data_IF_704627171522
#
_entry.id   IF_704627171522
#
_cell.length_a   1.000
_cell.length_b   1.000
_cell.length_c   1.000
_cell.angle_alpha   90.00
_cell.angle_beta   90.00
_cell.angle_gamma   90.00
#
_symmetry.space_group_name_H-M   'P 1'
#
loop_
_entity.id
_entity.type
_entity.pdbx_description
1 polymer ?
#
# COMPACT_ATOMS: atom_id res chain seq x y z
N UNK A 1 5.55 -6.33 -0.15
CA UNK A 1 6.71 -6.68 0.02
C UNK A 1 6.68 -7.08 -2.07
N UNK A 2 7.79 -6.97 -2.30
CA UNK A 2 8.15 -8.03 -3.24
C UNK A 2 8.58 -9.36 -3.37
N UNK A 3 8.31 -10.29 -3.69
CA UNK A 3 7.62 -10.24 -4.85
C UNK A 3 5.88 -10.37 -4.46
N UNK A 4 5.48 -10.82 -3.13
CA UNK A 4 3.84 -10.77 -3.11
C UNK A 4 2.88 -9.52 -3.93
N UNK A 5 3.58 -8.01 -3.77
CA UNK A 5 2.66 -6.83 -4.14
C UNK A 5 2.52 -7.24 -5.79
N UNK A 6 3.51 -8.18 -6.86
CA UNK A 6 3.22 -8.14 -8.15
C UNK A 6 1.81 -9.42 -8.13
N UNK A 7 1.34 -10.14 -7.45
CA UNK A 7 0.98 -10.94 -7.55
C UNK A 7 -0.89 -10.57 -6.98
N UNK A 8 -0.94 -9.14 -6.34
CA UNK A 8 -1.79 -8.49 -5.50
C UNK A 8 -2.64 -7.64 -6.31
N UNK A 9 -1.59 -6.61 -6.34
CA UNK A 9 -1.98 -5.10 -6.85
C UNK A 9 -1.33 -4.44 -8.19
N UNK A 10 -0.19 -5.19 -8.87
CA UNK A 10 0.57 -5.07 -9.80
C UNK A 10 -0.16 -4.80 -10.66
N UNK A 11 -1.18 -5.50 -11.32
CA UNK A 11 -2.19 -5.44 -12.14
C UNK A 11 -2.73 -3.97 -12.27
N UNK A 12 -3.42 -3.68 -11.30
CA UNK A 12 -3.63 -1.97 -11.50
C UNK A 12 -2.63 -0.88 -11.60
N UNK A 13 -1.49 -1.19 -11.05
CA UNK A 13 -0.01 -0.06 -11.49
C UNK A 13 -0.17 -0.14 -12.98
N UNK A 14 0.20 -1.43 -13.80
CA UNK A 14 0.34 -1.30 -15.25
C UNK A 14 -0.76 -1.23 -15.67
N UNK A 15 -2.08 -1.51 -15.51
CA UNK A 15 -2.85 -1.38 -16.63
C UNK A 15 -4.18 -0.56 -16.02
N UNK A 16 -3.99 -0.07 -15.00
CA UNK A 16 -4.75 0.73 -14.01
C UNK A 16 -5.40 1.97 -14.85
N UNK A 17 -6.20 2.81 -14.69
CA UNK A 17 -6.17 4.32 -15.25
C UNK A 17 -5.78 5.44 -14.26
N UNK A 18 -5.26 4.79 -13.38
CA UNK A 18 -4.90 5.97 -12.39
C UNK A 18 -3.13 5.87 -12.88
N UNK A 19 -1.97 7.11 -12.35
CA UNK A 19 -1.27 7.44 -12.48
C UNK A 19 -0.29 7.03 -11.64
N UNK A 20 0.51 5.95 -10.86
CA UNK A 20 1.14 5.52 -9.46
C UNK A 20 2.55 5.20 -9.70
N UNK A 21 3.31 6.74 -8.79
CA UNK A 21 4.82 6.64 -8.57
C UNK A 21 4.90 5.62 -7.78
N UNK A 22 5.96 4.78 -7.33
CA UNK A 22 6.69 3.87 -6.92
C UNK A 22 8.24 3.91 -6.64
N UNK A 23 8.46 3.93 -5.52
CA UNK A 23 9.76 3.65 -4.74
C UNK A 23 9.72 2.08 -4.78
N UNK A 24 10.69 1.40 -5.58
CA UNK A 24 11.11 0.35 -5.64
C UNK A 24 12.99 0.30 -4.79
N UNK A 25 12.84 -0.52 -3.52
CA UNK A 25 14.01 -0.83 -2.97
C UNK A 25 14.55 -2.46 -2.86
N UNK A 26 15.66 -2.85 -3.10
CA UNK A 26 16.09 -3.84 -2.96
C UNK A 26 17.54 -4.33 -2.42
N UNK A 27 18.09 -4.87 -1.42
CA UNK A 27 19.28 -4.70 -0.78
C UNK A 27 19.98 -6.37 -2.42
N UNK A 28 21.49 -5.26 -2.52
CA UNK A 28 22.61 -6.48 -3.41
C UNK A 28 22.95 -7.68 -2.88
N UNK A 29 22.75 -7.90 -1.65
CA UNK A 29 23.24 -9.15 -0.84
C UNK A 29 21.85 -9.69 0.45
N UNK A 30 21.50 -10.61 0.18
CA UNK A 30 20.61 -11.45 1.10
C UNK A 30 21.55 -12.01 2.64
N UNK A 31 21.00 -12.05 3.85
CA UNK A 31 21.43 -12.87 4.86
C UNK A 31 21.17 -13.68 4.60
N UNK A 32 20.13 -14.48 3.77
CA UNK A 32 20.33 -16.28 3.75
C UNK A 32 20.34 -16.58 2.30
N UNK A 33 21.43 -16.55 1.99
CA UNK A 33 21.98 -17.17 0.60
C UNK A 33 21.48 -19.08 0.69
N UNK A 34 20.59 -18.91 0.48
CA UNK A 34 20.01 -20.37 0.29
C UNK A 34 20.22 -20.53 -1.33
N UNK A 35 20.14 -21.83 -1.22
CA UNK A 35 20.29 -22.60 -3.13
C UNK A 35 21.76 -21.66 -3.79
N UNK A 36 22.73 -21.21 -3.31
CA UNK A 36 23.47 -20.66 -4.35
C UNK A 36 23.15 -19.46 -4.52
N UNK A 37 22.20 -18.67 -3.39
CA UNK A 37 21.73 -17.42 -3.68
C UNK A 37 20.55 -17.45 -5.01
N UNK A 38 20.10 -18.50 -5.24
CA UNK A 38 19.13 -18.43 -6.68
C UNK A 38 17.69 -17.88 -6.22
N UNK A 39 17.64 -17.85 -4.64
CA UNK A 39 16.01 -17.22 -4.22
C UNK A 39 15.90 -15.72 -4.39
N UNK A 40 17.50 -15.64 -4.11
CA UNK A 40 17.95 -13.90 -4.32
C UNK A 40 18.25 -13.28 -5.57
N UNK A 41 18.55 -14.01 -6.14
CA UNK A 41 18.83 -13.73 -7.73
C UNK A 41 17.37 -13.55 -8.59
N UNK A 42 16.82 -14.64 -8.35
CA UNK A 42 15.28 -14.22 -8.72
C UNK A 42 14.54 -13.09 -8.33
N UNK A 43 14.59 -12.61 -7.37
CA UNK A 43 14.34 -11.40 -6.33
C UNK A 43 14.50 -10.07 -7.23
N UNK A 44 16.12 -9.93 -7.31
CA UNK A 44 16.78 -8.95 -7.91
C UNK A 44 16.28 -8.72 -9.44
N UNK A 45 16.10 -10.12 -10.06
CA UNK A 45 15.43 -10.31 -11.19
C UNK A 45 14.20 -9.48 -11.41
N UNK A 46 13.49 -10.19 -10.58
CA UNK A 46 11.64 -9.20 -10.48
C UNK A 46 11.99 -7.65 -10.00
N UNK A 47 12.74 -7.31 -9.37
CA UNK A 47 12.59 -5.72 -9.21
C UNK A 47 13.42 -5.64 -10.25
N UNK A 48 14.46 -5.38 -11.03
CA UNK A 48 14.94 -4.97 -12.38
C UNK A 48 13.57 -4.65 -13.30
N UNK A 49 12.79 -6.11 -13.75
CA UNK A 49 12.24 -6.48 -14.50
C UNK A 49 10.84 -5.62 -14.52
N UNK A 50 10.45 -5.62 -12.87
CA UNK A 50 8.99 -4.38 -12.69
C UNK A 50 9.28 -3.34 -13.46
N UNK A 51 10.46 -2.34 -12.46
CA UNK A 51 10.70 -1.03 -12.86
C UNK A 51 11.08 -1.19 -14.48
N UNK A 52 11.25 -1.69 -15.35
CA UNK A 52 11.47 -1.61 -16.80
C UNK A 52 9.93 -1.99 -17.28
N UNK A 53 9.49 -3.19 -17.35
CA UNK A 53 8.31 -3.00 -17.69
C UNK A 53 7.31 -1.76 -17.38
N UNK A 54 7.02 -1.21 -16.37
CA UNK A 54 6.38 -0.28 -16.20
C UNK A 54 7.08 1.20 -16.96
N UNK A 55 8.35 1.30 -17.31
CA UNK A 55 8.92 2.28 -17.93
C UNK A 55 8.51 2.07 -19.96
N UNK A 56 9.01 0.72 -20.27
CA UNK A 56 8.51 0.46 -21.70
C UNK A 56 7.32 0.10 -21.76
N UNK A 57 6.98 -0.71 -20.95
CA UNK A 57 5.29 -1.01 -21.62
C UNK A 57 5.56 -2.20 -22.75
N UNK A 58 4.58 -2.51 -23.69
CA UNK A 58 4.58 -3.66 -24.39
C UNK A 58 3.47 -2.84 -25.43
N UNK A 59 3.45 -2.41 -26.32
CA UNK A 59 3.14 -2.04 -27.70
C UNK A 59 2.22 -2.90 -28.38
N UNK A 60 0.74 -2.71 -29.05
CA UNK A 60 -0.24 -3.68 -29.35
C UNK A 60 0.88 -4.37 -30.53
N UNK A 61 1.80 -3.84 -31.22
CA UNK A 61 2.50 -4.55 -32.36
C UNK A 61 3.42 -5.52 -32.15
N UNK A 62 4.25 -5.33 -30.61
CA UNK A 62 4.72 -5.90 -30.41
C UNK A 62 3.85 -7.56 -29.68
N UNK A 63 2.80 -7.22 -29.30
CA UNK A 63 2.05 -7.89 -28.75
C UNK A 63 1.52 -9.06 -30.16
N UNK A 64 1.29 -8.24 -31.22
CA UNK A 64 0.11 -8.84 -32.66
C UNK A 64 1.85 -10.00 -32.58
N UNK A 65 3.07 -9.90 -33.01
CA UNK A 65 4.13 -9.98 -33.61
C UNK A 65 4.47 -11.32 -32.45
N UNK A 66 4.70 -11.14 -31.23
CA UNK A 66 5.05 -12.04 -30.00
C UNK A 66 3.75 -13.53 -29.78
N UNK A 67 2.79 -13.08 -30.05
CA UNK A 67 1.49 -13.78 -29.75
C UNK A 67 1.13 -14.38 -31.11
N UNK A 68 1.34 -14.18 -32.26
CA UNK A 68 0.65 -14.52 -33.54
C UNK A 68 -1.10 -14.24 -33.29
N UNK A 69 -1.31 -13.45 -32.73
CA UNK A 69 -2.83 -13.15 -32.02
C UNK A 69 -3.81 -12.50 -33.20
N UNK A 70 -4.62 -12.72 -33.82
CA UNK A 70 -5.07 -11.94 -35.01
C UNK A 70 -6.48 -11.64 -34.40
N UNK A 71 -6.64 -11.52 -32.74
CA UNK A 71 -7.98 -11.50 -31.87
C UNK A 71 -7.37 -10.06 -31.36
N UNK A 72 -7.86 -9.13 -31.87
CA UNK A 72 -7.62 -7.54 -31.47
C UNK A 72 -8.07 -7.49 -30.22
N UNK A 73 -9.22 -8.27 -29.88
CA UNK A 73 -9.94 -8.23 -28.36
C UNK A 73 -8.49 -8.76 -27.12
N UNK A 74 -7.62 -9.89 -27.96
CA UNK A 74 -6.90 -10.28 -27.03
C UNK A 74 -5.47 -9.49 -27.07
N UNK A 75 -5.45 -8.51 -28.68
CA UNK A 75 -4.26 -7.59 -28.42
C UNK A 75 -4.03 -6.49 -27.53
N UNK A 76 -5.60 -5.76 -27.47
CA UNK A 76 -6.02 -4.65 -26.20
C UNK A 76 -5.60 -5.08 -25.37
N UNK A 77 -6.55 -6.55 -24.41
CA UNK A 77 -5.92 -6.54 -23.54
C UNK A 77 -4.34 -7.27 -22.84
N UNK A 78 -3.55 -7.06 -24.03
CA UNK A 78 -1.88 -7.56 -23.57
C UNK A 78 -1.13 -6.70 -23.90
N UNK A 79 -1.94 -5.34 -24.20
CA UNK A 79 -1.22 -4.15 -24.65
C UNK A 79 -0.91 -3.17 -23.12
N UNK A 80 0.49 -2.73 -22.64
CA UNK A 80 0.92 -2.27 -21.61
C UNK A 80 1.52 -0.71 -22.25
N UNK A 81 0.88 0.11 -21.78
CA UNK A 81 1.18 1.75 -22.05
C UNK A 81 2.26 2.33 -21.70
N UNK A 82 3.17 1.48 -20.69
CA UNK A 82 4.37 2.23 -20.23
C UNK A 82 4.52 3.81 -19.92
N UNK A 83 5.62 4.19 -19.55
CA UNK A 83 5.94 5.79 -19.22
C UNK A 83 5.41 5.78 -18.12
N UNK A 84 5.20 5.04 -16.68
CA UNK A 84 4.84 4.94 -15.27
C UNK A 84 6.16 4.73 -14.48
N UNK A 85 6.05 6.11 -13.59
CA UNK A 85 7.82 6.44 -13.27
C UNK A 85 7.81 5.61 -12.11
N UNK A 86 8.94 5.23 -11.67
CA UNK A 86 9.73 4.87 -10.88
C UNK A 86 11.03 5.09 -9.97
N UNK A 87 11.42 4.93 -8.79
CA UNK A 87 12.67 5.17 -8.52
C UNK A 87 13.37 3.76 -8.05
N UNK A 88 14.47 3.30 -8.40
CA UNK A 88 15.38 2.55 -7.65
C UNK A 88 15.97 2.56 -6.75
N UNK A 89 16.27 1.97 -5.60
CA UNK A 89 16.95 2.43 -4.42
C UNK A 89 17.31 1.11 -4.17
N UNK A 90 19.05 0.80 -4.56
CA UNK A 90 19.65 -0.35 -4.40
C UNK A 90 20.93 -0.52 -3.63
N UNK A 91 20.49 -0.97 -2.41
CA UNK A 91 21.15 -0.86 -0.64
C UNK A 91 22.55 -1.84 -1.32
N UNK A 92 23.53 -1.80 -0.48
CA UNK A 92 24.66 -3.29 -0.62
C UNK A 92 23.90 -4.48 0.45
N UNK A 93 23.57 -4.08 1.59
CA UNK A 93 23.08 -5.27 2.25
C UNK A 93 21.83 -4.49 3.46
N UNK A 94 20.57 -4.96 3.63
CA UNK A 94 20.06 -4.34 4.65
C UNK A 94 20.63 -4.52 6.13
N UNK A 95 21.89 -4.03 6.88
CA UNK A 95 22.23 -3.46 7.95
C UNK A 95 21.46 -3.15 9.22
N UNK A 96 20.87 -2.74 10.07
CA UNK A 96 20.50 -1.96 10.87
C UNK A 96 20.88 -0.19 11.22
N UNK A 97 22.48 -0.07 10.25
CA UNK A 97 22.97 1.18 9.84
C UNK A 97 22.00 1.08 8.54
N UNK A 98 22.10 0.81 7.64
CA UNK A 98 21.42 0.99 6.22
C UNK A 98 19.84 1.63 6.54
N UNK A 99 19.30 0.44 7.23
CA UNK A 99 17.83 0.58 7.89
C UNK A 99 17.53 2.23 8.42
N UNK A 100 18.35 2.33 9.31
CA UNK A 100 18.14 3.87 9.96
C UNK A 100 18.48 5.12 8.92
N UNK A 101 19.31 4.56 8.37
CA UNK A 101 19.89 5.82 7.01
C UNK A 101 18.49 6.32 6.32
N UNK A 102 18.28 4.62 5.72
CA UNK A 102 16.59 4.65 4.73
C UNK A 102 15.72 5.34 5.34
N UNK A 103 15.76 5.33 7.03
CA UNK A 103 14.77 5.74 7.91
C UNK A 103 14.29 7.10 7.23
N UNK A 104 15.63 7.80 7.84
CA UNK A 104 16.29 8.77 7.94
C UNK A 104 15.90 9.91 6.93
N UNK A 105 16.33 9.11 5.43
CA UNK A 105 15.99 9.74 4.20
C UNK A 105 14.55 10.03 4.12
N UNK A 106 14.03 9.04 4.64
CA UNK A 106 12.32 9.23 4.28
C UNK A 106 11.89 10.10 5.28
N UNK A 107 11.95 10.71 6.46
CA UNK A 107 11.79 11.40 7.28
C UNK A 107 12.09 12.80 6.45
N UNK A 108 13.39 12.60 5.90
CA UNK A 108 13.61 14.48 5.61
C UNK A 108 12.89 14.85 4.16
N UNK A 109 12.66 13.34 3.36
CA UNK A 109 11.74 13.35 2.35
C UNK A 109 9.92 14.13 2.67
N UNK A 110 9.65 13.60 3.69
CA UNK A 110 8.67 13.94 4.08
C UNK A 110 8.76 15.11 5.01
N UNK A 111 9.87 15.73 5.41
CA UNK A 111 10.14 17.46 5.99
C UNK A 111 9.73 18.26 4.68
N UNK A 112 10.70 17.62 3.48
CA UNK A 112 11.06 18.55 2.72
C UNK A 112 10.03 19.10 1.96
N UNK A 113 8.79 18.17 1.60
CA UNK A 113 7.42 18.04 1.04
C UNK A 113 6.31 18.95 1.51
N UNK A 114 6.31 18.76 3.33
CA UNK A 114 6.00 19.20 4.35
C UNK A 114 5.92 20.70 4.36
N UNK A 115 7.62 21.01 4.11
CA UNK A 115 7.93 22.64 4.09
C UNK A 115 7.57 23.36 2.57
N UNK A 116 7.60 22.45 1.48
CA UNK A 116 6.95 22.90 0.22
C UNK A 116 5.78 23.27 -0.09
N UNK A 117 5.05 22.69 0.92
CA UNK A 117 3.47 22.80 1.21
C UNK A 117 2.91 23.63 1.81
N UNK A 118 4.05 24.50 2.92
CA UNK A 118 3.61 25.20 4.19
C UNK A 118 2.93 24.82 4.87
N UNK A 119 3.03 23.34 5.26
CA UNK A 119 2.02 22.67 6.46
C UNK A 119 2.69 22.29 7.50
N UNK A 120 2.39 21.46 8.70
CA UNK A 120 3.22 21.39 9.69
C UNK A 120 3.03 20.05 9.91
N UNK A 121 4.26 19.53 9.49
CA UNK A 121 4.76 18.41 9.31
C UNK A 121 4.90 17.44 10.86
N UNK A 122 4.45 17.96 12.06
CA UNK A 122 5.03 17.48 13.23
C UNK A 122 3.55 17.56 14.21
N UNK A 123 2.53 17.81 14.07
CA UNK A 123 0.97 17.81 14.32
C UNK A 123 0.22 16.95 13.51
N UNK A 124 -0.55 16.56 14.38
CA UNK A 124 -1.98 15.31 14.36
C UNK A 124 -3.25 15.88 15.18
N UNK A 125 -3.69 17.17 14.91
CA UNK A 125 -4.72 17.18 15.26
C UNK A 125 -5.86 16.57 14.63
N UNK A 126 -6.23 16.16 13.60
CA UNK A 126 -7.41 15.65 12.88
C UNK A 126 -7.62 14.35 13.91
N UNK A 127 -6.95 13.37 14.88
CA UNK A 127 -7.39 12.47 15.63
C UNK A 127 -7.73 12.56 16.61
N UNK A 128 -8.02 14.10 17.38
CA UNK A 128 -8.52 14.19 18.42
C UNK A 128 -10.22 14.08 18.44
N UNK A 129 -10.88 14.12 17.23
CA UNK A 129 -12.45 14.39 16.98
C UNK A 129 -12.68 12.89 16.84
N UNK A 130 -12.18 11.68 16.87
CA UNK A 130 -12.45 10.50 16.95
C UNK A 130 -12.65 10.00 18.13
N UNK A 131 -11.41 10.23 19.16
CA UNK A 131 -10.64 10.15 20.61
C UNK A 131 -12.28 10.74 21.37
N UNK A 132 -12.35 11.93 21.26
CA UNK A 132 -13.90 12.68 21.97
C UNK A 132 -14.58 11.33 21.64
N UNK A 133 -15.28 11.30 20.36
CA UNK A 133 -16.27 11.06 20.26
C UNK A 133 -16.66 9.56 20.27
N UNK A 134 -15.11 8.58 20.77
CA UNK A 134 -15.13 7.31 21.01
C UNK A 134 -15.39 7.46 22.20
N UNK A 135 -15.02 8.20 23.64
CA UNK A 135 -15.13 8.81 24.94
C UNK A 135 -16.70 8.69 25.14
N UNK A 136 -17.31 8.79 24.26
CA UNK A 136 -18.42 9.53 24.76
C UNK A 136 -19.41 7.99 24.18
N UNK A 137 -19.46 7.70 23.19
CA UNK A 137 -19.83 6.00 22.98
C UNK A 137 -19.96 5.05 23.42
N UNK A 138 -18.60 5.18 24.24
CA UNK A 138 -17.97 3.86 24.78
C UNK A 138 -18.85 3.46 26.04
N UNK A 139 -19.58 4.35 26.84
CA UNK A 139 -20.73 3.98 27.65
C UNK A 139 -21.84 3.65 27.36
N UNK A 140 -22.16 4.14 26.31
CA UNK A 140 -23.46 4.21 25.93
C UNK A 140 -23.42 2.14 24.88
N UNK A 141 -22.75 1.62 25.06
CA UNK A 141 -22.76 0.38 24.06
C UNK A 141 -23.08 -0.36 25.28
N UNK A 142 -23.11 0.01 26.75
CA UNK A 142 -23.56 -0.65 27.74
C UNK A 142 -25.08 -0.03 28.51
N UNK A 143 -25.35 0.51 27.16
CA UNK A 143 -27.02 1.47 27.76
C UNK A 143 -28.27 0.39 27.31
N UNK A 144 -28.79 0.27 28.68
CA UNK A 144 -29.98 -0.70 28.95
C UNK A 144 -30.86 -0.21 28.22
N UNK A 145 -31.25 1.28 27.95
CA UNK A 145 -32.31 1.37 26.96
C UNK A 145 -31.70 2.35 25.48
N UNK A 146 -32.61 2.22 24.66
CA UNK A 146 -32.20 2.64 23.01
C UNK A 146 -31.27 4.33 23.60
N UNK A 147 -30.30 4.09 22.39
CA UNK A 147 -29.50 5.19 22.85
C UNK A 147 -30.17 6.57 21.23
N UNK A 148 -30.56 7.47 21.68
CA UNK A 148 -31.29 8.64 20.34
C UNK A 148 -30.52 9.30 20.25
N UNK A 149 -28.95 9.90 21.31
CA UNK A 149 -28.35 10.97 21.58
C UNK A 149 -27.34 11.94 20.31
N UNK A 150 -26.96 11.07 19.07
CA UNK A 150 -26.58 11.02 18.20
C UNK A 150 -27.26 11.12 16.70
N UNK A 151 -26.65 11.33 15.81
CA UNK A 151 -27.49 11.04 14.36
C UNK A 151 -28.29 9.75 13.81
N UNK A 152 -28.94 9.77 13.10
CA UNK A 152 -29.95 8.67 12.93
C UNK A 152 -28.67 7.16 12.64
N UNK A 153 -27.85 7.09 12.14
CA UNK A 153 -26.93 6.38 11.69
C UNK A 153 -26.03 5.65 12.83
N UNK A 154 -25.56 6.65 13.54
CA UNK A 154 -24.91 6.06 14.89
C UNK A 154 -25.87 5.84 15.90
N UNK A 155 -26.84 6.08 16.18
CA UNK A 155 -27.93 5.70 17.10
C UNK A 155 -28.51 4.16 16.64
N UNK A 156 -28.91 4.05 15.13
CA UNK A 156 -29.09 2.92 14.66
C UNK A 156 -28.08 1.52 14.90
N UNK A 157 -27.08 2.19 14.99
CA UNK A 157 -25.50 1.08 14.83
C UNK A 157 -25.29 0.80 16.28
N UNK A 158 -25.42 1.56 17.29
CA UNK A 158 -25.56 1.29 18.60
C UNK A 158 -26.55 0.64 19.16
N UNK A 159 -27.97 0.73 18.78
CA UNK A 159 -28.79 -0.22 18.97
C UNK A 159 -28.75 -1.74 18.91
N UNK A 160 -27.94 -1.71 17.51
CA UNK A 160 -28.02 -3.00 16.70
C UNK A 160 -26.96 -3.67 18.01
N UNK A 161 -25.85 -3.17 17.68
CA UNK A 161 -25.05 -3.45 18.49
C UNK A 161 -25.66 -3.84 19.94
N UNK A 162 -25.67 -3.47 20.62
CA UNK A 162 -26.23 -3.71 22.32
C UNK A 162 -27.46 -4.97 21.66
N UNK A 163 -28.36 -4.77 20.81
CA UNK A 163 -29.31 -6.23 20.87
C UNK A 163 -28.82 -7.43 20.62
N UNK A 164 -27.75 -7.34 20.29
CA UNK A 164 -26.84 -8.72 19.66
C UNK A 164 -25.70 -9.42 20.25
N UNK A 165 -25.34 -8.15 20.98
CA UNK A 165 -24.05 -7.61 21.83
C UNK A 165 -24.49 -8.98 22.99
N UNK A 166 -23.97 -10.41 23.55
CA UNK A 166 -24.28 -11.09 24.81
C UNK A 166 -22.94 -10.47 25.69
N UNK A 167 -22.88 -9.24 25.95
CA UNK A 167 -21.17 -9.18 27.21
C UNK A 167 -21.76 -10.29 28.41
N UNK A 168 -21.07 -11.17 28.44
CA UNK A 168 -20.96 -11.91 29.59
C UNK A 168 -19.93 -10.73 30.43
N UNK A 169 -21.03 -10.26 31.66
CA UNK A 169 -20.33 -9.61 32.94
C UNK A 169 -19.10 -10.00 33.11
N UNK A 170 -17.74 -8.99 32.59
CA UNK A 170 -16.53 -9.18 33.69
C UNK A 170 -16.62 -8.97 35.31
N UNK A 171 -17.22 -10.30 35.71
CA UNK A 171 -16.53 -10.17 37.12
C UNK A 171 -15.32 -9.51 37.76
N UNK A 172 -15.36 -8.14 38.03
CA UNK A 172 -13.95 -7.15 38.61
C UNK A 172 -13.95 -8.03 39.93
#
# INVERSE_FOLDING_TARGET
PGTNGQHAFYQLIHQGTKLIPCDFIAPVETHNPIRDNLHHKILLANFLAQTEALMRGLTEEEVRQSSNANDELLIYHKTFRGNRPTNSFVLPRLTPFILGMLTAAYEHKIFVQGQIWNINSYDQFGVELGKQLAKVILPELDATQPVTAHDSSTNGLINFINKYRKWTPTTK
#
